data_IF_314356361915
#
_entry.id   IF_314356361915
#
_cell.length_a   1.000
_cell.length_b   1.000
_cell.length_c   1.000
_cell.angle_alpha   90.00
_cell.angle_beta   90.00
_cell.angle_gamma   90.00
#
_symmetry.space_group_name_H-M   'P 1'
#
loop_
_entity.id
_entity.type
_entity.pdbx_description
1 polymer ?
#
# COMPACT_ATOMS: atom_id res chain seq x y z
N UNK A 1 -17.44 12.53 -2.30
CA UNK A 1 -17.73 11.43 -3.66
C UNK A 1 -16.14 10.84 -2.53
N UNK A 2 -16.28 9.22 -2.09
CA UNK A 2 -15.08 8.56 -1.88
C UNK A 2 -14.65 7.65 -3.16
N UNK A 3 -13.59 6.61 -3.17
CA UNK A 3 -13.22 5.80 -4.43
C UNK A 3 -12.81 4.99 -3.58
N UNK A 4 -13.41 3.39 -3.83
CA UNK A 4 -13.11 2.37 -3.54
C UNK A 4 -11.98 1.80 -4.07
N UNK A 5 -10.71 1.61 -3.61
CA UNK A 5 -9.48 0.96 -4.49
C UNK A 5 -9.65 -0.69 -4.24
N UNK A 6 -9.28 -1.30 -4.96
CA UNK A 6 -9.25 -2.59 -5.23
C UNK A 6 -7.58 -2.76 -5.75
N UNK A 7 -6.99 -3.79 -4.82
CA UNK A 7 -5.61 -3.79 -5.20
C UNK A 7 -5.26 -5.61 -4.70
N UNK A 8 -4.37 -6.23 -5.00
CA UNK A 8 -4.30 -7.78 -5.36
C UNK A 8 -2.57 -7.80 -4.95
N UNK A 9 -2.41 -9.28 -3.90
CA UNK A 9 -1.22 -9.94 -4.01
C UNK A 9 -0.95 -10.76 -4.90
N UNK A 10 -0.14 -11.14 -5.35
CA UNK A 10 0.33 -12.77 -5.91
C UNK A 10 1.75 -13.36 -5.88
N UNK A 11 2.13 -14.52 -5.68
CA UNK A 11 2.63 -14.91 -5.18
C UNK A 11 3.47 -15.56 -6.98
N UNK A 12 5.25 -15.87 -6.72
CA UNK A 12 5.28 -16.61 -7.65
C UNK A 12 4.58 -17.81 -8.21
N UNK A 13 3.90 -18.77 -7.84
CA UNK A 13 2.94 -20.05 -7.67
C UNK A 13 1.77 -19.81 -8.16
N UNK A 14 0.97 -18.64 -8.31
CA UNK A 14 -0.09 -17.44 -8.59
C UNK A 14 -1.11 -18.02 -7.69
N UNK A 15 -0.64 -18.08 -6.58
CA UNK A 15 -2.23 -17.91 -5.22
C UNK A 15 -2.34 -16.49 -5.52
N UNK A 16 -3.31 -15.81 -5.07
CA UNK A 16 -3.87 -15.10 -5.09
C UNK A 16 -4.78 -14.47 -3.98
N UNK A 17 -4.43 -13.41 -3.49
CA UNK A 17 -4.87 -12.45 -2.62
C UNK A 17 -5.77 -11.28 -3.17
N UNK A 18 -6.95 -10.61 -2.87
CA UNK A 18 -7.63 -9.48 -3.62
C UNK A 18 -7.75 -8.73 -1.83
N UNK A 19 -7.67 -7.20 -2.14
CA UNK A 19 -8.33 -6.45 -1.01
C UNK A 19 -8.87 -5.22 -0.83
N UNK A 20 -9.89 -4.47 -0.51
CA UNK A 20 -10.12 -3.39 -1.00
C UNK A 20 -9.97 -1.85 0.34
N UNK A 21 -9.74 -0.77 0.19
CA UNK A 21 -9.96 -0.04 1.12
C UNK A 21 -11.03 1.38 0.34
N UNK A 22 -11.06 1.94 1.21
CA UNK A 22 -12.16 3.37 0.81
C UNK A 22 -10.93 4.69 0.94
N UNK A 23 -10.56 5.33 0.16
CA UNK A 23 -10.17 6.93 0.05
C UNK A 23 -11.46 7.51 -0.21
N UNK A 24 -11.13 8.61 1.18
CA UNK A 24 -11.58 10.26 0.80
C UNK A 24 -11.21 10.84 -0.11
N UNK A 25 -12.01 11.17 -1.55
CA UNK A 25 -12.06 12.07 -2.44
C UNK A 25 -11.81 11.56 -4.10
N UNK A 26 -11.72 11.60 -4.94
CA UNK A 26 -11.20 11.08 -6.13
C UNK A 26 -10.07 10.50 -6.33
N UNK A 27 -9.91 9.31 -6.68
CA UNK A 27 -8.69 8.71 -6.96
C UNK A 27 -8.70 7.61 -8.13
N UNK A 28 -7.26 7.79 -9.05
CA UNK A 28 -7.58 7.12 -10.30
C UNK A 28 -6.06 6.60 -10.24
N UNK A 29 -5.60 5.44 -10.57
CA UNK A 29 -4.61 4.70 -10.84
C UNK A 29 -3.44 5.53 -11.37
N UNK A 30 -3.85 6.04 -12.61
CA UNK A 30 -2.94 7.02 -13.61
C UNK A 30 -2.40 8.30 -12.41
N UNK A 31 -3.16 8.64 -11.15
CA UNK A 31 -2.30 9.24 -10.38
C UNK A 31 -1.25 9.08 -9.88
N UNK A 32 -0.74 7.46 -10.07
CA UNK A 32 0.15 7.48 -8.91
C UNK A 32 1.34 6.57 -10.17
N UNK A 33 0.69 6.27 -11.17
CA UNK A 33 1.90 5.24 -12.12
C UNK A 33 3.16 5.49 -12.29
N UNK A 34 3.60 6.78 -12.46
CA UNK A 34 4.83 7.04 -12.40
C UNK A 34 5.68 6.57 -11.42
N UNK A 35 4.96 6.90 -10.00
CA UNK A 35 5.80 5.99 -9.13
C UNK A 35 5.97 4.38 -8.36
N UNK A 36 4.80 4.03 -9.43
CA UNK A 36 4.91 2.20 -8.66
C UNK A 36 6.69 1.91 -9.01
N UNK A 37 6.44 0.47 -8.17
CA UNK A 37 8.23 0.00 -8.70
C UNK A 37 7.61 -0.58 -10.01
N UNK A 38 8.78 -0.60 -11.18
CA UNK A 38 8.35 -1.41 -12.54
C UNK A 38 7.51 -0.98 -13.08
N UNK A 39 6.53 0.50 -13.09
CA UNK A 39 5.49 0.75 -13.18
C UNK A 39 4.07 -0.14 -13.15
N UNK A 40 4.28 -0.89 -12.27
CA UNK A 40 3.22 -2.04 -11.90
C UNK A 40 2.79 -2.29 -10.38
N UNK A 41 4.52 -2.16 -9.77
CA UNK A 41 3.72 -2.72 -8.14
C UNK A 41 4.08 -1.43 -7.19
N UNK A 42 3.50 -2.22 -6.35
CA UNK A 42 3.90 -1.58 -4.71
C UNK A 42 4.23 -2.24 -3.46
N UNK A 43 4.69 -1.57 -2.64
CA UNK A 43 4.67 -2.39 -0.85
C UNK A 43 3.54 -1.96 -0.02
N UNK A 44 2.41 -2.23 -0.24
CA UNK A 44 1.29 -1.90 0.99
C UNK A 44 1.11 -0.78 1.90
N UNK A 45 2.27 -1.32 2.95
CA UNK A 45 2.75 -0.48 4.20
C UNK A 45 3.65 0.52 4.23
N UNK A 46 4.06 0.77 2.61
CA UNK A 46 4.80 1.91 2.74
C UNK A 46 3.94 2.81 2.09
N UNK A 47 2.55 2.68 1.90
CA UNK A 47 1.49 3.59 1.21
C UNK A 47 0.40 3.32 2.49
N UNK A 48 0.47 2.61 3.68
CA UNK A 48 -0.46 2.84 4.59
C UNK A 48 -1.68 2.10 4.34
N UNK A 49 -1.64 1.34 3.16
CA UNK A 49 -2.77 -0.25 3.44
C UNK A 49 -2.08 -1.46 4.05
N UNK A 50 -2.84 -1.92 4.00
CA UNK A 50 -2.89 -3.45 4.95
C UNK A 50 -2.30 -4.11 3.86
N UNK A 51 -1.18 -5.10 4.00
CA UNK A 51 -0.40 -6.23 3.11
C UNK A 51 -1.56 -7.23 3.15
N UNK A 52 -1.52 -7.89 2.20
CA UNK A 52 -2.17 -9.31 1.59
C UNK A 52 -1.47 -10.30 1.59
N UNK A 53 -0.04 -10.17 2.02
CA UNK A 53 0.90 -11.57 2.04
C UNK A 53 0.39 -12.52 3.30
N UNK A 54 0.09 -13.54 2.90
CA UNK A 54 -0.19 -14.77 4.17
C UNK A 54 0.98 -14.56 4.91
N UNK A 55 0.50 -14.90 6.35
CA UNK A 55 1.37 -15.17 8.00
C UNK A 55 2.12 -16.04 7.69
N UNK A 56 2.00 -17.27 6.77
CA UNK A 56 2.85 -18.33 6.85
C UNK A 56 3.40 -17.90 5.43
N UNK A 57 4.38 -17.36 5.70
CA UNK A 57 5.28 -16.97 3.68
C UNK A 57 6.25 -18.54 3.32
N UNK A 58 5.63 -18.54 2.53
CA UNK A 58 6.47 -19.72 1.55
C UNK A 58 8.18 -18.70 0.94
N UNK A 59 8.81 -19.43 0.50
CA UNK A 59 10.34 -19.03 -0.91
C UNK A 59 9.60 -18.22 -1.71
N UNK A 60 8.27 -18.79 -2.52
CA UNK A 60 7.19 -17.91 -3.77
C UNK A 60 6.95 -16.46 -2.69
N UNK A 61 7.01 -16.25 -1.72
CA UNK A 61 5.95 -14.90 -1.40
C UNK A 61 7.00 -13.94 -1.53
N UNK A 62 7.01 -12.61 -1.77
CA UNK A 62 7.50 -11.39 -2.10
C UNK A 62 6.38 -10.21 -1.07
N UNK A 63 6.51 -9.00 -1.43
CA UNK A 63 5.92 -8.01 -0.57
C UNK A 63 5.21 -6.76 -1.85
N UNK A 64 5.07 -7.38 -3.02
CA UNK A 64 4.82 -6.67 -3.78
C UNK A 64 2.86 -7.08 -3.51
N UNK A 65 2.76 -5.68 -4.17
CA UNK A 65 1.26 -6.06 -4.71
C UNK A 65 0.90 -5.28 -6.28
N UNK A 66 -0.31 -5.36 -6.73
CA UNK A 66 -0.80 -4.42 -8.24
C UNK A 66 -2.11 -3.71 -7.40
N UNK A 67 -1.96 -1.93 -8.19
CA UNK A 67 -3.09 -1.91 -7.72
C UNK A 67 -4.16 -2.38 -9.25
N UNK A 68 -5.48 -2.83 -8.99
CA UNK A 68 -6.77 -3.27 -9.51
C UNK A 68 -7.62 -2.34 -10.66
N UNK A 69 -8.59 -1.68 -9.53
CA UNK A 69 -9.67 -0.99 -10.23
C UNK A 69 -9.70 0.11 -9.35
N UNK A 70 -10.31 0.79 -9.60
CA UNK A 70 -10.96 2.04 -8.90
C UNK A 70 -12.41 2.46 -9.21
N UNK A 71 -13.46 3.04 -8.21
CA UNK A 71 -15.19 3.23 -8.29
C UNK A 71 -14.97 4.02 -7.48
N UNK A 72 -16.07 4.89 -7.55
CA UNK A 72 -16.73 6.00 -6.65
C UNK A 72 -17.82 4.84 -5.75
N UNK A 73 -17.56 5.73 -4.99
CA UNK A 73 -18.42 5.32 -3.76
C UNK A 73 -18.87 6.14 -2.64
N UNK A 74 -20.11 5.99 -2.04
CA UNK A 74 -20.88 7.21 -0.82
C UNK A 74 -20.17 6.45 0.39
N UNK A 75 -19.12 5.87 0.50
CA UNK A 75 -19.19 4.97 1.36
C UNK A 75 -18.29 6.23 2.62
N UNK A 76 -18.62 6.73 3.74
CA UNK A 76 -18.29 7.44 4.67
C UNK A 76 -16.38 6.90 5.36
N UNK A 77 -16.49 5.71 5.29
CA UNK A 77 -15.37 4.70 6.17
C UNK A 77 -14.24 4.84 5.73
N UNK A 78 -13.98 6.14 4.81
CA UNK A 78 -11.89 6.17 3.98
C UNK A 78 -10.95 6.32 5.46
N UNK A 79 -10.32 4.92 4.94
CA UNK A 79 -9.19 4.71 5.97
C UNK A 79 -8.18 6.04 5.58
N UNK A 80 -8.03 6.92 4.40
CA UNK A 80 -7.73 8.24 4.38
C UNK A 80 -8.11 8.82 3.02
N UNK A 81 -7.32 10.10 3.08
CA UNK A 81 -7.23 11.36 1.78
C UNK A 81 -6.91 10.40 0.87
N UNK A 82 -7.05 10.78 -0.50
CA UNK A 82 -6.78 10.33 -1.60
C UNK A 82 -5.23 11.18 -2.10
N UNK A 83 -5.49 12.64 -1.24
CA UNK A 83 -3.57 13.16 -1.39
C UNK A 83 -2.74 12.66 -0.59
N UNK A 84 -3.06 12.44 0.39
CA UNK A 84 -2.52 11.49 1.44
C UNK A 84 -1.65 10.20 0.69
N UNK A 85 -2.93 9.48 -0.14
CA UNK A 85 -1.89 7.94 -0.60
C UNK A 85 -1.41 8.78 -1.51
N UNK A 86 -1.58 9.71 -3.00
CA UNK A 86 -0.52 9.53 -3.79
C UNK A 86 0.75 10.68 -2.87
N UNK A 87 0.68 11.17 -1.81
CA UNK A 87 2.14 11.77 -1.02
C UNK A 87 2.94 10.53 -0.90
N UNK A 88 2.71 9.55 -0.33
CA UNK A 88 2.67 8.23 0.29
C UNK A 88 3.45 7.51 -1.03
N UNK A 89 2.92 7.42 -2.44
CA UNK A 89 3.73 7.12 -3.71
C UNK A 89 4.67 7.37 -3.85
N UNK A 90 4.95 9.16 -4.02
CA UNK A 90 5.98 9.67 -4.14
C UNK A 90 7.22 9.77 -3.27
N UNK A 91 6.87 9.57 -1.80
CA UNK A 91 7.82 9.51 -0.88
C UNK A 91 8.31 7.93 -0.93
N UNK A 92 7.66 6.83 -1.25
CA UNK A 92 8.12 5.45 -1.31
C UNK A 92 8.62 5.73 -2.42
N UNK A 93 8.72 6.22 -3.55
CA UNK A 93 9.33 6.12 -4.38
C UNK A 93 10.64 6.56 -4.57
N UNK A 94 10.84 8.12 -4.36
CA UNK A 94 11.86 8.58 -3.84
C UNK A 94 13.08 7.96 -2.56
N UNK A 95 12.24 7.31 -1.46
CA UNK A 95 12.85 6.12 -0.13
C UNK A 95 13.47 5.43 -1.13
N UNK A 96 12.89 4.62 -1.91
CA UNK A 96 13.13 3.08 -2.83
C UNK A 96 11.97 2.34 -2.29
N UNK A 97 11.37 1.54 -2.64
CA UNK A 97 10.25 0.24 -2.42
C UNK A 97 10.65 0.21 -1.30
N UNK A 98 11.71 -0.93 -1.31
CA UNK A 98 12.36 -2.32 -0.19
C UNK A 98 12.81 -2.00 0.70
N UNK A 99 12.41 -2.21 1.94
CA UNK A 99 12.88 -2.26 3.14
C UNK A 99 15.01 -2.23 3.10
N UNK A 100 15.17 -3.28 2.34
CA UNK A 100 16.60 -3.65 2.29
C UNK A 100 17.58 -2.52 2.04
N UNK A 101 17.05 -1.34 1.75
CA UNK A 101 17.50 -0.41 1.22
C UNK A 101 17.59 1.18 1.90
N UNK A 102 16.98 1.08 3.37
CA UNK A 102 16.91 1.18 4.77
C UNK A 102 17.81 0.65 6.00
N UNK A 103 18.67 1.79 6.51
CA UNK A 103 19.53 1.36 7.79
C UNK A 103 18.29 0.72 8.75
N UNK A 104 18.96 0.11 9.91
CA UNK A 104 18.13 -0.51 10.43
C UNK A 104 17.57 1.00 11.73
N UNK A 105 18.37 1.79 11.77
CA UNK A 105 17.33 3.14 12.61
C UNK A 105 16.46 4.01 10.92
N UNK A 106 16.72 3.90 10.14
CA UNK A 106 15.85 4.67 9.06
C UNK A 106 14.35 3.65 9.04
N UNK A 107 14.29 2.27 9.36
CA UNK A 107 13.67 1.26 9.11
C UNK A 107 12.42 1.47 10.01
N UNK A 108 13.44 1.46 11.57
CA UNK A 108 12.29 1.78 12.86
C UNK A 108 11.86 3.11 12.73
N UNK A 109 12.39 4.09 12.10
CA UNK A 109 12.08 5.40 12.16
C UNK A 109 10.59 5.02 10.89
N UNK A 110 10.99 4.78 9.93
CA UNK A 110 9.82 4.70 8.94
C UNK A 110 8.32 3.79 9.49
N UNK A 111 8.88 2.83 10.20
CA UNK A 111 8.00 2.30 10.86
C UNK A 111 7.15 3.06 11.86
N UNK A 112 7.81 3.60 12.53
CA UNK A 112 7.51 4.28 13.73
C UNK A 112 6.72 5.63 13.80
N UNK A 113 7.38 6.77 12.41
CA UNK A 113 6.69 7.59 11.86
C UNK A 113 5.09 6.80 11.14
N UNK A 114 5.28 5.95 10.42
CA UNK A 114 4.03 4.78 9.97
C UNK A 114 3.03 4.98 11.08
N UNK A 115 3.33 4.22 12.16
CA UNK A 115 2.50 4.30 13.20
C UNK A 115 1.87 5.18 13.57
N UNK A 116 2.58 6.37 13.70
CA UNK A 116 2.39 7.71 14.34
C UNK A 116 1.56 8.76 13.64
N UNK A 117 1.82 8.69 11.94
CA UNK A 117 0.44 9.04 11.15
C UNK A 117 -0.40 8.36 11.32
N UNK A 118 -0.49 7.58 11.10
CA UNK A 118 -1.67 6.45 10.94
C UNK A 118 -1.43 5.50 9.95
N UNK A 119 -0.74 5.91 8.96
CA UNK A 119 0.27 5.26 7.84
C UNK A 119 1.22 3.50 7.88
N UNK A 120 0.66 3.10 9.33
CA UNK A 120 0.79 1.79 9.50
C UNK A 120 -0.30 1.53 10.71
N UNK A 121 -1.79 1.12 10.26
CA UNK A 121 -2.51 0.66 10.89
C UNK A 121 -2.21 -0.22 12.49
N UNK A 122 -1.90 0.01 13.63
CA UNK A 122 -2.03 -0.39 14.82
C UNK A 122 -2.19 -1.69 15.18
N UNK A 123 -3.85 -1.78 14.69
CA UNK A 123 -4.78 -2.52 14.64
C UNK A 123 -4.45 -3.91 13.51
N UNK A 124 -3.52 -3.96 13.02
CA UNK A 124 -3.12 -5.37 11.95
C UNK A 124 -2.09 -5.99 12.94
N UNK A 125 -2.52 -6.36 14.50
CA UNK A 125 -1.32 -6.69 15.16
C UNK A 125 -2.28 -7.72 16.53
N UNK A 126 -3.49 -8.47 16.16
CA UNK A 126 -4.00 -9.17 16.99
C UNK A 126 -4.10 -10.63 16.33
#
# INVERSE_FOLDING_TARGET
MNTLVEYMYRDASNYKQLGAFVLRGEFDISAVQEWLWDAEFFIPERVGVKSLVPAEKTVDDHYLHTLETTRSVDDPSALMSAELFIERFKRAAAEGWFHENLSGSEHQSTLAEGRKTGLINPVWGK
#
